data_IF_885442839498
#
_entry.id   IF_885442839498
#
_cell.length_a   1.000
_cell.length_b   1.000
_cell.length_c   1.000
_cell.angle_alpha   90.00
_cell.angle_beta   90.00
_cell.angle_gamma   90.00
#
_symmetry.space_group_name_H-M   'P 1'
#
loop_
_entity.id
_entity.type
_entity.pdbx_description
1 polymer ?
#
# COMPACT_ATOMS: atom_id res chain seq x y z
N UNK A 1 13.33 -9.76 3.80
CA UNK A 1 11.77 -10.02 3.88
C UNK A 1 10.95 -8.73 4.93
N UNK A 2 10.42 -7.97 4.26
CA UNK A 2 9.80 -7.07 5.11
C UNK A 2 8.67 -7.71 5.95
N UNK A 3 8.35 -7.34 6.84
CA UNK A 3 7.23 -8.24 8.52
C UNK A 3 6.34 -7.27 7.59
N UNK A 4 5.97 -6.32 7.02
CA UNK A 4 5.00 -5.62 6.60
C UNK A 4 4.09 -6.68 5.43
N UNK A 5 5.24 -7.31 4.61
CA UNK A 5 4.34 -7.93 3.64
C UNK A 5 4.44 -9.57 3.62
N UNK A 6 3.54 -9.80 4.52
CA UNK A 6 3.38 -11.06 5.22
C UNK A 6 1.60 -11.72 4.31
N UNK A 7 1.49 -11.29 2.88
CA UNK A 7 0.43 -11.67 1.90
C UNK A 7 0.59 -13.38 2.38
N UNK A 8 -0.71 -14.30 2.28
CA UNK A 8 -0.68 -15.31 2.56
C UNK A 8 0.12 -15.88 1.09
N UNK A 9 -0.52 -15.47 -0.23
CA UNK A 9 -0.31 -15.48 -1.49
C UNK A 9 0.46 -13.94 -1.95
N UNK A 10 1.74 -14.10 -2.47
CA UNK A 10 2.03 -12.69 -3.17
C UNK A 10 1.72 -12.84 -4.28
N UNK A 11 1.00 -11.43 -4.77
CA UNK A 11 0.35 -11.11 -6.13
C UNK A 11 1.91 -11.68 -7.15
N UNK A 12 3.22 -11.44 -6.77
CA UNK A 12 4.27 -11.53 -7.32
C UNK A 12 4.93 -12.62 -7.20
N UNK A 13 4.95 -13.40 -6.47
CA UNK A 13 5.27 -14.99 -6.43
C UNK A 13 4.62 -15.84 -7.09
N UNK A 14 3.65 -15.72 -8.20
CA UNK A 14 2.98 -16.26 -8.83
C UNK A 14 2.22 -17.32 -8.82
N UNK A 15 1.68 -17.33 -7.62
CA UNK A 15 0.67 -18.33 -6.96
C UNK A 15 -0.87 -17.65 -7.19
N UNK A 16 -1.49 -18.43 -8.87
CA UNK A 16 -2.78 -19.40 -8.65
C UNK A 16 -3.85 -17.75 -8.75
N UNK A 17 -4.03 -16.87 -8.02
CA UNK A 17 -5.13 -16.03 -7.68
C UNK A 17 -4.85 -14.36 -8.71
N UNK A 18 -4.04 -14.26 -9.23
CA UNK A 18 -3.40 -13.22 -10.26
C UNK A 18 -4.04 -14.11 -11.67
N UNK A 19 -5.15 -13.08 -12.39
CA UNK A 19 -5.44 -13.96 -13.69
C UNK A 19 -3.67 -13.66 -14.85
N UNK A 20 -3.02 -14.91 -15.34
CA UNK A 20 -1.66 -14.93 -15.96
C UNK A 20 -1.71 -14.23 -17.18
N UNK A 21 -0.10 -13.65 -16.75
CA UNK A 21 -0.42 -12.84 -18.34
C UNK A 21 -0.74 -11.31 -18.05
N UNK A 22 -1.50 -11.14 -19.15
CA UNK A 22 -2.42 -10.05 -19.22
C UNK A 22 -3.41 -10.09 -18.85
N UNK A 23 -4.13 -10.92 -17.94
CA UNK A 23 -5.17 -11.39 -17.65
C UNK A 23 -6.02 -10.30 -16.53
N UNK A 24 -5.11 -9.98 -15.73
CA UNK A 24 -5.15 -8.62 -15.01
C UNK A 24 -5.36 -7.30 -16.06
N UNK A 25 -4.15 -7.23 -16.22
CA UNK A 25 -4.68 -6.06 -17.68
C UNK A 25 -6.04 -6.36 -18.20
N UNK A 26 -6.19 -7.24 -18.93
CA UNK A 26 -7.87 -7.34 -19.42
C UNK A 26 -8.70 -7.06 -18.61
N UNK A 27 -8.87 -7.47 -17.61
CA UNK A 27 -10.25 -6.91 -16.30
C UNK A 27 -9.91 -5.67 -16.44
N UNK A 28 -8.75 -4.79 -16.04
CA UNK A 28 -8.56 -3.33 -15.82
C UNK A 28 -9.27 -2.82 -17.30
N UNK A 29 -8.62 -3.62 -18.67
CA UNK A 29 -9.32 -2.33 -19.77
C UNK A 29 -10.87 -2.91 -19.73
N UNK A 30 -11.09 -3.93 -19.44
CA UNK A 30 -12.21 -4.41 -19.17
C UNK A 30 -13.52 -3.41 -18.61
N UNK A 31 -12.50 -2.81 -17.50
CA UNK A 31 -13.41 -1.31 -16.55
C UNK A 31 -12.99 -0.42 -17.02
N UNK A 32 -12.29 -0.30 -18.01
CA UNK A 32 -12.08 1.53 -18.40
C UNK A 32 -10.81 2.22 -17.80
N UNK A 33 -10.22 1.35 -16.66
CA UNK A 33 -8.97 1.71 -15.99
C UNK A 33 -8.29 1.93 -17.12
N UNK A 34 -7.69 2.59 -17.35
CA UNK A 34 -6.79 2.84 -18.70
C UNK A 34 -5.73 3.06 -18.66
N UNK A 35 -5.20 3.52 -17.26
CA UNK A 35 -3.47 4.22 -16.36
C UNK A 35 -3.18 4.12 -15.44
N UNK A 36 -3.37 2.32 -15.23
CA UNK A 36 -2.56 2.30 -14.31
C UNK A 36 -0.69 1.98 -14.28
N UNK A 37 0.09 2.09 -13.25
CA UNK A 37 1.56 2.40 -13.77
C UNK A 37 1.26 0.46 -14.03
N UNK A 38 2.36 0.51 -15.05
CA UNK A 38 2.69 -1.21 -15.06
C UNK A 38 3.91 -1.72 -14.38
N UNK A 39 4.34 -3.16 -14.14
CA UNK A 39 5.47 -3.58 -14.11
C UNK A 39 5.82 -3.01 -12.84
N UNK A 40 6.90 -3.06 -12.57
CA UNK A 40 8.07 -2.52 -11.68
C UNK A 40 7.36 -1.03 -10.89
N UNK A 41 6.42 -0.01 -11.29
CA UNK A 41 5.92 0.72 -11.05
C UNK A 41 4.88 0.03 -9.90
N UNK A 42 3.70 -0.44 -10.49
CA UNK A 42 2.50 -1.17 -9.85
C UNK A 42 3.26 -1.56 -8.42
N UNK A 43 4.20 -2.33 -8.72
CA UNK A 43 4.82 -3.21 -7.27
C UNK A 43 5.31 -2.05 -6.75
N UNK A 44 5.77 -1.28 -6.81
CA UNK A 44 6.49 0.00 -5.91
C UNK A 44 5.10 0.92 -5.06
N UNK A 45 3.79 0.70 -6.47
CA UNK A 45 2.47 1.42 -5.65
C UNK A 45 1.94 0.74 -4.54
N UNK A 46 1.54 -0.62 -5.05
CA UNK A 46 1.15 -1.75 -4.10
C UNK A 46 1.37 -1.41 -2.58
N UNK A 47 3.21 -1.73 -3.20
CA UNK A 47 3.79 -1.82 -1.39
C UNK A 47 4.05 -0.75 -0.66
N UNK A 48 3.87 0.83 -1.45
CA UNK A 48 3.61 1.76 -0.67
C UNK A 48 2.31 1.78 0.04
N UNK A 49 1.27 1.84 -0.84
CA UNK A 49 -0.68 1.35 0.05
C UNK A 49 -0.09 0.82 1.47
N UNK A 50 0.13 -0.65 1.02
CA UNK A 50 0.36 -1.28 2.74
C UNK A 50 1.19 -0.77 3.34
N UNK A 51 2.38 -0.41 3.31
CA UNK A 51 2.85 0.59 4.54
C UNK A 51 2.61 1.53 4.89
N UNK A 52 2.15 2.68 3.90
CA UNK A 52 1.60 3.79 4.53
C UNK A 52 0.97 3.77 6.08
N UNK A 53 -0.13 2.76 5.98
CA UNK A 53 -0.84 3.10 7.44
C UNK A 53 -0.02 2.37 8.71
N UNK A 54 1.09 1.53 8.30
CA UNK A 54 1.97 1.08 9.67
C UNK A 54 3.10 1.75 9.73
N UNK A 55 3.69 2.63 8.76
CA UNK A 55 4.96 2.97 8.64
C UNK A 55 5.06 3.87 10.03
N UNK A 56 6.03 3.08 10.75
CA UNK A 56 6.97 3.92 11.83
C UNK A 56 8.04 4.95 11.91
N UNK A 57 8.83 4.49 10.59
CA UNK A 57 9.86 5.36 9.94
C UNK A 57 10.79 4.44 10.23
N UNK A 58 11.15 3.63 10.79
CA UNK A 58 12.43 2.24 11.48
C UNK A 58 13.32 2.55 10.59
N UNK A 59 13.21 2.51 9.04
CA UNK A 59 14.40 2.72 7.91
C UNK A 59 14.88 1.50 7.45
N UNK A 60 14.15 0.29 8.37
CA UNK A 60 14.24 -1.20 8.02
C UNK A 60 14.35 -1.38 6.47
N UNK A 61 13.13 -0.73 5.48
CA UNK A 61 12.92 -0.99 4.46
C UNK A 61 14.23 -0.80 3.51
N UNK A 62 14.62 0.75 3.76
CA UNK A 62 16.02 1.80 3.24
C UNK A 62 17.07 0.55 3.29
N UNK A 63 17.28 0.13 4.51
CA UNK A 63 18.46 -0.96 4.75
C UNK A 63 18.61 -2.08 3.87
N UNK A 64 17.44 -2.90 4.35
CA UNK A 64 17.21 -3.84 2.98
C UNK A 64 16.99 -3.90 1.65
N UNK A 65 17.16 -2.81 0.86
CA UNK A 65 16.83 -2.52 -0.57
C UNK A 65 18.24 -2.58 -0.77
N UNK A 66 18.47 -3.57 -2.19
CA UNK A 66 19.92 -3.72 -2.47
C UNK A 66 20.23 -2.94 -3.65
N UNK A 67 18.88 -2.34 -4.26
CA UNK A 67 18.85 -0.73 -5.13
C UNK A 67 19.69 0.43 -4.25
N UNK A 68 19.55 0.40 -3.29
CA UNK A 68 20.10 1.52 -2.16
C UNK A 68 18.87 2.95 -2.77
N UNK A 69 17.61 2.14 -2.90
CA UNK A 69 16.49 3.35 -3.11
C UNK A 69 16.15 3.87 -1.46
N UNK A 70 16.05 5.59 -1.43
CA UNK A 70 15.56 5.90 -0.28
C UNK A 70 14.40 5.55 0.42
N UNK A 71 13.94 4.61 0.42
CA UNK A 71 12.57 4.36 0.61
C UNK A 71 11.79 4.50 2.15
N UNK A 72 12.69 4.74 2.88
CA UNK A 72 11.83 5.46 4.15
C UNK A 72 11.26 6.93 3.85
N UNK A 73 11.99 7.63 2.98
CA UNK A 73 11.58 8.76 2.83
C UNK A 73 10.41 9.12 2.32
N UNK A 74 9.54 8.00 1.34
CA UNK A 74 8.91 7.79 0.36
C UNK A 74 7.58 7.28 1.65
N UNK A 75 7.83 6.14 1.88
CA UNK A 75 6.72 5.67 2.89
C UNK A 75 6.46 6.71 4.19
N UNK A 76 7.42 6.94 4.76
CA UNK A 76 7.07 8.18 5.71
C UNK A 76 6.56 9.63 5.55
N UNK A 77 6.34 9.82 4.39
CA UNK A 77 6.11 10.70 3.30
C UNK A 77 4.27 10.58 3.60
N UNK A 78 4.36 9.46 3.08
CA UNK A 78 2.56 8.73 2.61
C UNK A 78 2.10 8.71 3.79
N UNK A 79 2.37 8.24 4.58
CA UNK A 79 2.07 7.55 6.12
C UNK A 79 1.73 9.23 6.87
N UNK A 80 2.82 9.74 7.05
CA UNK A 80 2.56 11.47 7.56
C UNK A 80 1.29 11.96 6.78
N UNK A 81 0.61 11.93 5.72
CA UNK A 81 -0.47 12.17 4.85
C UNK A 81 -1.58 11.60 5.62
N UNK A 82 -1.50 10.31 5.53
CA UNK A 82 -2.72 9.04 6.20
C UNK A 82 -2.84 9.43 7.15
N UNK A 83 -1.79 9.34 8.50
CA UNK A 83 -1.81 10.42 10.20
C UNK A 83 -2.26 11.05 10.04
N UNK A 84 -2.18 12.25 8.86
CA UNK A 84 -2.84 13.40 9.18
C UNK A 84 -4.42 13.41 8.97
N UNK A 85 -4.35 12.44 7.69
CA UNK A 85 -6.30 12.57 7.24
C UNK A 85 -7.08 11.98 8.12
N UNK A 86 -6.44 10.71 8.84
CA UNK A 86 -7.66 9.81 10.11
C UNK A 86 -7.44 10.19 10.76
N UNK A 87 -6.64 11.57 11.59
CA UNK A 87 -5.86 11.52 13.14
C UNK A 87 -5.33 10.27 14.05
N UNK A 88 -4.62 9.47 12.94
CA UNK A 88 -4.25 7.98 13.64
C UNK A 88 -2.45 7.87 13.44
N UNK A 89 -1.95 7.55 14.96
CA UNK A 89 -1.03 7.35 14.74
C UNK A 89 -0.43 5.77 14.77
N UNK A 90 0.86 5.76 13.67
CA UNK A 90 1.04 4.25 13.42
C UNK A 90 2.07 3.76 14.29
N UNK A 91 1.62 2.18 14.79
CA UNK A 91 2.13 1.70 15.85
C UNK A 91 2.19 2.48 17.46
N UNK A 92 1.06 3.46 17.29
CA UNK A 92 0.85 3.92 18.74
C UNK A 92 -0.29 3.06 20.19
N UNK A 93 -1.32 3.10 19.28
CA UNK A 93 -2.49 1.43 19.77
C UNK A 93 -2.19 0.69 19.11
N UNK A 94 -2.72 -0.92 19.85
CA UNK A 94 -2.77 -2.21 18.88
C UNK A 94 -3.84 -2.41 19.42
N UNK A 95 -5.01 -1.83 19.78
CA UNK A 95 -6.43 -1.94 19.82
C UNK A 95 -7.23 -1.02 18.87
N UNK A 96 -6.29 0.13 18.30
CA UNK A 96 -7.08 0.96 17.10
C UNK A 96 -6.59 0.17 16.11
N UNK A 97 -7.85 0.13 15.70
CA UNK A 97 -8.25 -0.26 14.36
C UNK A 97 -7.37 0.62 12.99
N UNK A 98 -6.58 -0.07 11.98
CA UNK A 98 -6.24 0.72 10.99
C UNK A 98 -7.06 1.14 10.06
N UNK A 99 -6.98 2.35 9.57
CA UNK A 99 -8.24 3.65 9.17
C UNK A 99 -8.78 2.81 7.72
N UNK A 100 -7.35 1.59 7.15
CA UNK A 100 -8.08 1.48 5.80
C UNK A 100 -9.21 -0.07 5.89
N UNK A 101 -8.99 -0.58 7.07
CA UNK A 101 -9.62 -1.80 7.48
C UNK A 101 -11.00 -1.39 8.01
N UNK A 102 -11.66 -0.04 8.69
CA UNK A 102 -12.61 0.61 9.26
C UNK A 102 -13.62 1.51 8.70
N UNK A 103 -14.54 1.90 8.25
CA UNK A 103 -15.10 3.36 8.10
C UNK A 103 -16.46 3.78 9.06
N UNK A 104 -15.87 4.90 8.84
CA UNK A 104 -16.38 5.93 9.73
C UNK A 104 -17.18 7.04 9.02
N UNK A 105 -18.43 7.34 9.35
CA UNK A 105 -19.19 8.57 8.21
C UNK A 105 -18.81 10.06 8.52
N UNK A 106 -18.46 10.25 9.36
CA UNK A 106 -18.07 11.54 9.90
C UNK A 106 -16.53 11.75 9.70
N UNK A 107 -15.71 10.56 8.90
CA UNK A 107 -14.23 10.56 8.30
C UNK A 107 -14.07 11.76 7.09
N UNK A 108 -14.70 11.71 6.68
CA UNK A 108 -14.49 12.37 4.86
C UNK A 108 -15.70 12.71 4.07
N UNK A 109 -16.50 13.68 4.96
CA UNK A 109 -17.65 14.65 4.39
C UNK A 109 -18.04 14.90 3.04
N UNK A 110 -16.36 15.16 2.45
CA UNK A 110 -16.60 16.04 1.25
C UNK A 110 -15.87 14.40 0.17
N UNK A 111 -16.17 13.36 0.16
CA UNK A 111 -15.98 12.13 -0.32
C UNK A 111 -17.23 11.82 -1.21
N UNK A 112 -17.66 13.19 -2.14
CA UNK A 112 -19.13 12.83 -2.77
C UNK A 112 -18.73 11.18 -3.83
N UNK A 113 -19.85 10.86 -3.75
CA UNK A 113 -20.84 9.11 -3.88
C UNK A 113 -20.20 9.36 -5.53
#
# INVERSE_FOLDING_TARGET
>A
MCPICYCLDCLFDGGGFLPSGDDLLNLLWREQVVDLPHNVLLYHFVRMYHVAQSCTACGACEEACPMNIPLTRFFKASSERIQRTFSYKAGGDFEEPLPFTTYREDELPDAAD
#
